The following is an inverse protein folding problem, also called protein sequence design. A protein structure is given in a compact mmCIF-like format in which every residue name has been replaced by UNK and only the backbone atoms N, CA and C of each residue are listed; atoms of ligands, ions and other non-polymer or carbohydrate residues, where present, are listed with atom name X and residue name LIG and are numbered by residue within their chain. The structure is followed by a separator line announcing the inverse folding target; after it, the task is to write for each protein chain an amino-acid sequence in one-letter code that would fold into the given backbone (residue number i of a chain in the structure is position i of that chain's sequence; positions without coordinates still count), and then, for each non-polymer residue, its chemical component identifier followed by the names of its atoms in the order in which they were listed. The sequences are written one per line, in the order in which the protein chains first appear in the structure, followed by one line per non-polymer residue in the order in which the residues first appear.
data_IF_461465499421
#
_entry.id   IF_461465499421
#
_cell.length_a   1.000
_cell.length_b   1.000
_cell.length_c   1.000
_cell.angle_alpha   90.00
_cell.angle_beta   90.00
_cell.angle_gamma   90.00
#
_symmetry.space_group_name_H-M   'P 1'
#
loop_
_entity.id
_entity.type
_entity.pdbx_description
1 polymer ?
#
# COMPACT_ATOMS: atom_id res chain seq x y z
N UNK A 1 23.37 -39.85 -6.78
CA UNK A 1 23.10 -38.38 -6.17
C UNK A 1 23.42 -39.12 -4.59
N UNK A 2 24.69 -38.69 -3.83
CA UNK A 2 25.37 -39.33 -2.41
C UNK A 2 24.02 -38.21 -1.75
N UNK A 3 23.99 -38.88 -0.42
CA UNK A 3 23.08 -38.23 0.37
C UNK A 3 24.10 -38.82 1.89
N UNK A 4 24.43 -37.21 1.94
CA UNK A 4 25.24 -36.95 3.10
C UNK A 4 24.68 -36.57 4.22
N UNK A 5 24.49 -37.88 5.23
CA UNK A 5 24.03 -37.68 6.55
C UNK A 5 24.46 -36.49 7.23
N UNK A 6 24.03 -35.85 8.29
CA UNK A 6 24.74 -34.96 8.91
C UNK A 6 24.80 -35.00 10.59
N UNK A 7 25.64 -35.60 11.07
CA UNK A 7 25.02 -36.28 12.04
C UNK A 7 25.51 -34.50 13.70
N UNK A 8 24.62 -34.09 14.63
CA UNK A 8 24.81 -33.78 15.28
C UNK A 8 24.61 -34.21 16.50
N UNK A 9 25.48 -33.78 17.88
CA UNK A 9 25.90 -34.20 18.65
C UNK A 9 25.64 -33.07 20.18
N UNK A 10 24.37 -33.07 20.85
CA UNK A 10 24.39 -32.20 22.08
C UNK A 10 24.24 -32.74 22.82
N UNK A 11 24.20 -31.96 24.21
CA UNK A 11 24.34 -32.65 25.58
C UNK A 11 23.07 -31.93 26.23
N UNK A 12 23.17 -33.12 26.76
CA UNK A 12 21.52 -32.60 28.28
C UNK A 12 21.98 -31.91 29.83
N UNK A 13 20.99 -31.26 29.83
CA UNK A 13 21.60 -30.92 31.69
C UNK A 13 21.96 -31.83 32.46
N UNK A 14 21.83 -33.17 32.18
CA UNK A 14 22.29 -33.71 33.07
C UNK A 14 23.79 -34.30 32.70
N UNK A 15 24.21 -34.26 31.39
CA UNK A 15 25.78 -34.76 30.80
C UNK A 15 25.58 -36.15 30.03
N UNK A 16 24.26 -36.53 29.28
CA UNK A 16 23.99 -37.17 28.78
C UNK A 16 24.19 -36.61 27.09
N UNK A 17 24.88 -37.63 26.45
CA UNK A 17 25.01 -37.55 24.88
C UNK A 17 23.92 -37.65 24.58
N UNK A 18 23.10 -36.87 23.41
CA UNK A 18 22.06 -36.78 22.52
C UNK A 18 22.51 -37.20 21.26
N UNK A 19 22.73 -38.24 20.40
CA UNK A 19 22.80 -38.03 18.96
C UNK A 19 21.79 -38.25 18.04
N UNK A 20 21.32 -36.77 17.33
CA UNK A 20 20.57 -36.82 16.51
C UNK A 20 21.19 -36.93 14.70
N UNK A 21 20.73 -38.07 14.20
CA UNK A 21 21.28 -37.95 12.53
C UNK A 21 20.38 -37.64 11.66
N UNK A 22 20.49 -36.61 11.10
CA UNK A 22 19.73 -36.16 9.99
C UNK A 22 20.18 -36.32 8.83
N UNK A 23 19.02 -37.05 7.82
CA UNK A 23 19.38 -37.55 6.56
C UNK A 23 18.73 -36.67 5.85
N UNK A 24 17.60 -35.41 5.63
CA UNK A 24 17.07 -34.89 5.09
C UNK A 24 17.56 -33.31 5.22
N UNK A 25 17.52 -32.88 4.09
CA UNK A 25 18.13 -30.99 3.97
C UNK A 25 16.87 -30.08 4.53
N UNK A 26 15.64 -30.78 4.38
CA UNK A 26 14.64 -30.07 5.32
C UNK A 26 14.88 -29.82 7.03
N UNK A 27 15.42 -30.87 7.28
CA UNK A 27 15.15 -30.79 8.44
C UNK A 27 16.44 -30.36 9.56
N UNK A 28 17.65 -29.75 8.61
CA UNK A 28 18.60 -28.43 9.25
C UNK A 28 17.83 -27.06 8.24
N UNK A 29 16.65 -27.01 8.41
CA UNK A 29 16.78 -25.65 7.65
C UNK A 29 15.52 -24.94 8.69
N UNK A 30 17.18 -24.50 9.86
CA UNK A 30 15.77 -23.40 10.90
C UNK A 30 15.22 -22.18 10.49
N UNK A 31 13.71 -22.21 10.64
CA UNK A 31 12.79 -21.38 9.85
C UNK A 31 13.28 -19.97 10.67
N UNK A 32 14.03 -19.95 9.80
CA UNK A 32 13.46 -17.91 9.68
C UNK A 32 13.09 -17.22 9.70
N UNK A 33 11.78 -16.39 10.04
CA UNK A 33 11.27 -15.59 9.59
C UNK A 33 12.13 -14.90 8.38
N UNK A 34 12.21 -14.61 7.23
CA UNK A 34 13.20 -13.79 6.23
C UNK A 34 12.54 -12.49 6.26
N UNK A 35 11.35 -11.98 7.01
CA UNK A 35 10.93 -10.91 7.26
C UNK A 35 11.19 -10.18 8.82
N UNK A 36 12.37 -9.68 8.50
CA UNK A 36 13.51 -9.24 9.38
C UNK A 36 12.71 -7.38 9.96
N UNK A 37 11.37 -8.05 10.62
CA UNK A 37 10.52 -6.57 11.02
C UNK A 37 11.30 -6.20 12.15
N UNK A 38 12.18 -6.36 13.05
CA UNK A 38 13.09 -5.34 13.58
C UNK A 38 13.74 -4.25 12.63
N UNK A 39 14.76 -4.54 11.90
CA UNK A 39 15.27 -3.92 10.83
C UNK A 39 14.17 -2.94 10.40
N UNK A 40 13.25 -3.13 10.12
CA UNK A 40 11.83 -2.50 9.52
C UNK A 40 11.47 -1.24 10.49
N UNK A 41 11.55 -2.02 11.75
CA UNK A 41 10.45 -1.22 12.75
C UNK A 41 11.42 -0.30 13.07
N UNK A 42 12.97 -0.70 13.15
CA UNK A 42 13.58 0.98 13.51
C UNK A 42 14.15 2.07 12.36
N UNK A 43 13.80 1.02 11.04
CA UNK A 43 14.30 2.12 9.68
C UNK A 43 12.40 3.07 9.67
N UNK A 44 11.60 2.48 9.93
CA UNK A 44 10.14 3.31 9.97
C UNK A 44 10.29 4.26 11.05
N UNK A 45 10.78 4.32 12.44
CA UNK A 45 10.97 5.78 13.33
C UNK A 45 11.52 6.94 12.29
N UNK A 46 12.31 6.66 11.32
CA UNK A 46 12.85 7.37 10.06
C UNK A 46 12.29 8.14 8.92
N UNK A 47 10.79 7.73 9.17
CA UNK A 47 10.02 8.12 8.01
C UNK A 47 9.69 9.32 8.05
N UNK A 48 9.77 10.07 9.52
CA UNK A 48 9.07 11.56 9.71
C UNK A 48 9.90 12.90 8.83
N UNK A 49 11.24 12.19 8.62
CA UNK A 49 12.18 12.41 7.93
C UNK A 49 12.05 13.27 6.49
N UNK A 50 11.36 11.85 5.59
CA UNK A 50 11.37 11.94 4.26
C UNK A 50 9.81 13.04 4.06
N UNK A 51 9.08 13.38 4.99
CA UNK A 51 7.90 14.65 5.20
C UNK A 51 8.35 15.70 4.77
N UNK A 52 9.86 16.16 4.61
CA UNK A 52 10.21 17.59 4.39
C UNK A 52 10.59 17.49 2.82
N UNK A 53 10.80 16.55 2.29
CA UNK A 53 10.42 16.29 0.70
C UNK A 53 9.94 15.56 0.46
N UNK A 54 9.00 16.34 -0.49
CA UNK A 54 7.90 15.69 -1.12
C UNK A 54 7.71 16.57 -2.45
N UNK A 55 7.69 15.44 -3.61
CA UNK A 55 7.95 15.98 -4.65
C UNK A 55 6.25 15.37 -5.49
N UNK A 56 5.59 16.12 -6.34
CA UNK A 56 4.46 15.69 -6.88
C UNK A 56 5.10 15.58 -8.53
N UNK A 57 4.60 14.72 -9.45
CA UNK A 57 4.71 14.58 -10.41
C UNK A 57 3.84 15.16 -11.16
N UNK A 58 4.24 16.31 -12.33
CA UNK A 58 3.24 17.32 -13.25
C UNK A 58 3.60 16.51 -14.27
N UNK A 59 2.59 15.93 -14.62
CA UNK A 59 1.98 15.36 -16.18
C UNK A 59 1.68 16.45 -16.85
N UNK A 60 1.37 16.36 -18.10
CA UNK A 60 0.54 16.98 -18.69
C UNK A 60 -0.71 16.87 -18.03
N UNK A 61 -0.87 18.47 -17.96
CA UNK A 61 -2.33 18.54 -17.09
C UNK A 61 -3.83 18.64 -18.73
N UNK A 62 -4.45 17.69 -18.43
CA UNK A 62 -5.86 17.42 -19.44
C UNK A 62 -6.58 18.52 -18.97
N UNK A 63 -7.05 19.71 -19.39
CA UNK A 63 -7.90 20.87 -19.03
C UNK A 63 -9.32 20.13 -18.91
N UNK A 64 -9.51 19.17 -19.22
CA UNK A 64 -10.93 18.53 -18.59
C UNK A 64 -10.83 17.07 -17.56
N UNK A 65 -10.24 17.55 -16.76
CA UNK A 65 -10.05 16.58 -15.39
C UNK A 65 -10.28 17.36 -14.15
N UNK A 66 -11.11 17.22 -12.90
CA UNK A 66 -10.71 17.42 -11.97
C UNK A 66 -9.18 17.69 -11.40
N UNK A 67 -9.26 18.46 -10.56
CA UNK A 67 -8.05 18.60 -9.65
C UNK A 67 -8.30 18.12 -8.22
N UNK A 68 -7.76 17.71 -8.24
CA UNK A 68 -7.47 17.34 -6.60
C UNK A 68 -6.63 17.80 -5.33
N UNK A 69 -6.84 18.10 -4.12
CA UNK A 69 -6.12 19.15 -3.24
C UNK A 69 -6.17 18.61 -1.91
N UNK A 70 -4.90 17.50 -1.96
CA UNK A 70 -4.32 16.88 -0.62
C UNK A 70 -3.63 17.51 0.15
N UNK A 71 -4.46 17.70 1.83
CA UNK A 71 -3.86 17.96 2.39
C UNK A 71 -2.66 17.83 3.38
N UNK A 72 -1.93 18.33 3.28
CA UNK A 72 -0.07 18.22 3.60
C UNK A 72 0.10 17.44 5.39
N UNK A 73 -1.13 17.71 6.28
CA UNK A 73 -0.84 17.27 7.42
C UNK A 73 -1.49 15.59 7.15
N UNK A 74 -2.88 15.43 6.70
CA UNK A 74 -3.12 14.10 6.69
C UNK A 74 -2.24 13.17 5.74
N UNK A 75 -1.15 13.97 4.57
CA UNK A 75 -0.16 13.20 3.91
C UNK A 75 1.14 12.80 4.97
N UNK A 76 1.52 13.92 5.85
CA UNK A 76 2.48 13.78 6.57
C UNK A 76 2.38 12.16 7.46
N UNK A 77 1.09 12.30 7.94
CA UNK A 77 0.57 11.57 9.56
C UNK A 77 0.39 10.02 8.40
N UNK A 78 0.21 10.25 7.51
CA UNK A 78 -0.07 8.86 6.31
C UNK A 78 1.41 8.01 6.20
N UNK A 79 1.95 9.16 5.60
CA UNK A 79 3.51 9.00 5.38
C UNK A 79 4.26 8.25 6.90
N UNK A 80 4.65 8.91 8.03
CA UNK A 80 4.72 8.90 9.25
C UNK A 80 4.10 6.95 9.96
N UNK A 81 2.79 6.51 9.29
CA UNK A 81 2.35 5.09 10.10
C UNK A 81 2.42 4.23 9.57
N UNK A 82 3.37 4.36 7.98
CA UNK A 82 3.25 3.72 7.16
C UNK A 82 4.98 2.30 7.16
N UNK A 83 5.07 1.89 6.27
CA UNK A 83 6.61 1.13 6.24
C UNK A 83 7.08 0.88 4.82
N UNK A 84 8.18 0.83 4.82
CA UNK A 84 9.11 0.77 3.96
C UNK A 84 9.31 -0.50 3.00
N UNK A 85 8.59 -0.96 3.32
CA UNK A 85 8.40 -2.44 2.52
C UNK A 85 6.51 -3.17 2.11
N UNK A 86 6.44 -2.47 3.28
CA UNK A 86 5.06 -3.17 3.35
C UNK A 86 3.90 -1.98 3.02
N UNK A 87 3.01 -2.31 2.11
CA UNK A 87 2.17 -0.88 1.57
C UNK A 87 0.96 -0.97 2.10
N UNK A 88 0.57 0.20 3.19
CA UNK A 88 -0.22 0.59 3.67
C UNK A 88 -1.18 0.99 2.39
N UNK A 89 -2.63 1.39 2.71
CA UNK A 89 -4.02 2.39 1.97
C UNK A 89 -4.64 2.54 2.91
N UNK A 90 -5.35 4.22 2.13
CA UNK A 90 -6.74 4.83 2.99
C UNK A 90 -7.51 4.81 1.97
N UNK A 91 -8.77 4.78 1.69
CA UNK A 91 -9.40 5.36 1.48
C UNK A 91 -10.05 7.37 1.54
N UNK A 92 -10.05 7.44 0.27
CA UNK A 92 -10.18 9.24 0.17
C UNK A 92 -11.71 9.58 0.20
N UNK A 93 -11.91 10.91 1.03
CA UNK A 93 -13.06 11.35 0.68
C UNK A 93 -12.99 12.71 0.98
N UNK A 94 -13.85 13.41 0.17
CA UNK A 94 -13.84 14.77 -0.04
C UNK A 94 -14.53 15.64 -0.57
N UNK A 95 -15.13 16.87 -0.84
CA UNK A 95 -15.83 17.55 -1.63
C UNK A 95 -15.23 18.65 -2.20
N UNK A 96 -16.25 19.36 -3.60
CA UNK A 96 -15.75 20.24 -4.39
C UNK A 96 -15.83 21.49 -3.28
N UNK A 97 -15.49 22.53 -3.13
CA UNK A 97 -15.71 23.86 -2.62
C UNK A 97 -16.59 25.01 -3.28
N UNK A 98 -17.45 25.28 -2.68
CA UNK A 98 -18.55 25.89 -3.36
C UNK A 98 -18.57 26.84 -5.03
N UNK A 99 -17.54 27.30 -4.89
CA UNK A 99 -16.60 28.50 -6.01
C UNK A 99 -16.20 27.74 -6.98
N UNK A 100 -16.09 26.94 -6.96
CA UNK A 100 -15.26 25.50 -8.19
C UNK A 100 -15.76 24.25 -7.95
N UNK A 101 -16.07 23.61 -8.81
CA UNK A 101 -16.78 22.29 -8.99
C UNK A 101 -15.75 21.66 -9.97
N UNK A 102 -14.49 21.91 -10.56
CA UNK A 102 -13.78 21.78 -11.06
C UNK A 102 -12.43 21.19 -10.41
N UNK A 103 -12.30 21.47 -8.77
CA UNK A 103 -11.90 21.05 -7.80
C UNK A 103 -12.02 20.12 -6.41
N UNK A 104 -11.23 18.87 -6.47
CA UNK A 104 -11.95 18.37 -5.05
C UNK A 104 -10.81 17.92 -4.29
N UNK A 105 -11.39 18.69 -3.01
CA UNK A 105 -10.11 18.84 -1.54
C UNK A 105 -10.77 17.60 -0.58
N UNK A 106 -9.73 17.05 -0.65
CA UNK A 106 -9.37 15.47 0.04
C UNK A 106 -9.71 16.58 1.59
N UNK A 107 -10.62 15.82 2.07
CA UNK A 107 -11.04 16.39 3.55
C UNK A 107 -10.38 14.82 4.74
N UNK A 108 -10.70 13.92 4.25
CA UNK A 108 -10.30 12.62 5.13
C UNK A 108 -9.98 11.95 4.28
N UNK A 109 -8.85 10.94 5.07
CA UNK A 109 -8.01 9.44 4.80
C UNK A 109 -8.71 8.92 5.77
N UNK A 110 -9.36 7.77 5.32
CA UNK A 110 -10.09 6.69 6.43
C UNK A 110 -8.83 5.14 6.44
N UNK A 111 -9.00 4.83 7.01
CA UNK A 111 -7.94 3.33 7.40
C UNK A 111 -9.10 2.57 7.66
N UNK A 112 -9.30 1.37 6.90
CA UNK A 112 -9.91 0.26 6.99
C UNK A 112 -9.03 -0.67 7.53
N UNK A 113 -9.54 -1.52 8.26
CA UNK A 113 -8.57 -2.99 8.54
C UNK A 113 -8.21 -3.28 7.50
N UNK A 114 -6.59 -3.69 7.78
CA UNK A 114 -6.15 -4.01 6.20
C UNK A 114 -4.32 -5.01 6.21
N UNK A 115 -3.83 -5.23 5.54
CA UNK A 115 -2.21 -6.01 5.64
C UNK A 115 -1.79 -5.91 3.95
N UNK A 116 -0.59 -5.39 4.18
CA UNK A 116 0.12 -5.28 2.74
C UNK A 116 1.07 -6.36 2.71
N UNK A 117 1.22 -6.55 1.18
CA UNK A 117 3.11 -6.68 0.52
C UNK A 117 3.92 -6.04 0.21
N UNK A 118 4.55 -6.31 -0.48
CA UNK A 118 5.26 -5.12 -1.08
C UNK A 118 5.07 -4.82 -2.48
N UNK A 119 4.34 -5.34 -3.30
CA UNK A 119 2.99 -5.58 -4.33
C UNK A 119 1.95 -4.62 -4.53
N UNK A 120 1.06 -5.02 -3.68
CA UNK A 120 -0.02 -4.70 -3.38
C UNK A 120 -0.82 -4.73 -1.64
N UNK A 121 -2.07 -4.20 -1.74
CA UNK A 121 -2.32 -3.86 -0.48
C UNK A 121 -3.98 -4.84 -0.22
N UNK A 122 -4.17 -5.58 0.63
CA UNK A 122 -5.43 -6.23 0.70
C UNK A 122 -6.16 -5.22 1.46
N UNK A 123 -7.53 -4.76 1.19
CA UNK A 123 -8.49 -4.05 1.90
C UNK A 123 -9.72 -4.84 2.24
N UNK A 124 -10.53 -4.20 2.88
CA UNK A 124 -12.09 -5.32 3.22
C UNK A 124 -12.73 -4.78 2.01
N UNK A 125 -14.08 -5.90 1.25
CA UNK A 125 -14.68 -5.29 0.82
C UNK A 125 -15.42 -4.53 0.57
N UNK A 126 -16.25 -4.08 1.68
CA UNK A 126 -17.12 -3.52 2.46
C UNK A 126 -16.34 -1.77 2.97
N UNK A 127 -16.48 -0.87 2.31
CA UNK A 127 -16.65 0.32 2.34
C UNK A 127 -16.42 0.65 3.52
N UNK A 128 -16.11 2.05 4.34
CA UNK A 128 -15.79 2.22 5.38
C UNK A 128 -18.01 3.33 5.60
N UNK A 129 -18.49 3.01 6.67
CA UNK A 129 -19.43 3.54 6.50
C UNK A 129 -19.18 4.87 8.24
N UNK A 130 -19.62 6.05 8.05
CA UNK A 130 -19.79 6.90 9.62
C UNK A 130 -20.56 8.01 9.52
N UNK A 131 -20.95 8.59 10.24
CA UNK A 131 -21.54 9.46 10.36
C UNK A 131 -21.10 11.01 9.14
N UNK A 132 -19.87 11.16 9.90
CA UNK A 132 -18.81 11.96 9.23
C UNK A 132 -18.35 12.06 7.74
N UNK A 133 -18.56 11.19 7.13
CA UNK A 133 -18.52 10.37 5.61
C UNK A 133 -19.87 10.99 5.12
N UNK A 134 -21.13 11.02 5.71
CA UNK A 134 -22.24 11.23 5.08
C UNK A 134 -22.10 12.44 4.09
N UNK A 135 -21.27 13.76 4.52
CA UNK A 135 -21.54 15.05 3.54
C UNK A 135 -19.94 15.06 2.98
N UNK A 136 -19.46 13.71 2.56
CA UNK A 136 -18.12 13.73 1.85
C UNK A 136 -18.54 12.82 0.93
N UNK A 137 -18.05 12.87 -0.88
CA UNK A 137 -17.89 12.30 -1.38
C UNK A 137 -16.57 11.05 -1.88
N UNK A 138 -16.88 9.93 -1.95
CA UNK A 138 -15.39 9.12 -2.53
C UNK A 138 -14.74 9.26 -3.26
N UNK A 139 -13.69 9.96 -2.79
CA UNK A 139 -12.25 10.34 -3.84
C UNK A 139 -11.44 9.04 -4.61
N UNK A 140 -11.43 7.77 -3.91
CA UNK A 140 -10.80 7.07 -4.29
C UNK A 140 -9.38 6.72 -3.18
N UNK A 141 -8.56 6.31 -3.85
CA UNK A 141 -8.02 5.81 -2.19
C UNK A 141 -6.14 6.12 -2.75
N UNK A 142 -5.50 6.32 -1.73
CA UNK A 142 -3.77 6.54 -1.35
C UNK A 142 -3.84 5.28 -1.11
N UNK A 143 -1.67 4.82 -1.64
CA UNK A 143 -1.34 3.85 -1.00
C UNK A 143 -0.38 4.86 -1.14
N UNK A 144 0.88 3.77 -0.48
CA UNK A 144 2.39 3.75 -0.23
C UNK A 144 2.60 2.70 -1.46
N UNK A 145 3.84 3.24 -1.99
CA UNK A 145 5.11 1.99 -2.69
C UNK A 145 6.05 1.75 -2.35
N UNK A 146 6.49 1.12 -1.99
CA UNK A 146 7.99 0.65 -1.72
C UNK A 146 9.10 0.88 -2.94
N UNK A 147 8.95 1.34 -4.15
CA UNK A 147 9.46 1.67 -5.25
C UNK A 147 8.39 2.55 -5.95
N UNK A 148 9.26 3.43 -6.71
CA UNK A 148 8.39 4.21 -7.61
C UNK A 148 8.03 3.81 -9.09
N UNK A 149 7.00 3.37 -9.35
CA UNK A 149 6.85 3.20 -10.98
C UNK A 149 6.73 4.08 -12.04
N UNK A 150 6.78 4.06 -13.06
CA UNK A 150 6.80 5.04 -14.22
C UNK A 150 4.58 4.74 -14.13
N UNK A 151 4.41 3.61 -14.21
CA UNK A 151 3.26 3.80 -14.28
C UNK A 151 2.35 2.96 -13.31
N UNK A 152 0.62 3.22 -13.53
CA UNK A 152 -0.34 2.63 -12.33
C UNK A 152 0.31 1.34 -12.24
N UNK A 153 0.42 -0.07 -10.84
CA UNK A 153 0.67 -1.21 -11.17
C UNK A 153 -0.86 -1.88 -11.94
N UNK A 154 -0.52 -3.12 -12.51
CA UNK A 154 -1.75 -4.29 -12.52
C UNK A 154 -2.85 -4.40 -11.57
N UNK A 155 -1.95 -4.20 -10.39
CA UNK A 155 -2.19 -4.91 -9.04
C UNK A 155 -3.45 -3.62 -8.70
N UNK A 156 -3.04 -2.47 -8.52
CA UNK A 156 -3.90 -0.90 -8.19
C UNK A 156 -4.87 -0.74 -9.15
N UNK A 157 -4.65 -1.05 -10.79
CA UNK A 157 -6.18 -1.20 -11.49
C UNK A 157 -6.94 -2.32 -11.14
N UNK A 158 -6.64 -3.42 -10.69
CA UNK A 158 -7.50 -4.49 -10.36
C UNK A 158 -8.39 -4.54 -9.48
N UNK A 159 -7.36 -3.59 -8.00
CA UNK A 159 -8.37 -3.44 -6.91
C UNK A 159 -9.17 -1.97 -7.00
N UNK A 160 -8.47 -1.20 -7.58
CA UNK A 160 -9.17 -0.20 -8.20
C UNK A 160 -10.74 -0.37 -8.72
N UNK A 161 -10.56 -1.08 -10.15
CA UNK A 161 -12.18 -1.83 -11.09
C UNK A 161 -12.87 -2.47 -9.71
N UNK A 162 -11.98 -3.50 -9.28
CA UNK A 162 -12.69 -4.34 -8.45
C UNK A 162 -13.95 -3.54 -7.39
N UNK A 163 -13.16 -2.73 -6.92
CA UNK A 163 -13.95 -1.66 -5.57
C UNK A 163 -15.13 -0.94 -6.30
N UNK A 164 -14.79 -0.18 -7.61
CA UNK A 164 -15.81 0.54 -8.12
C UNK A 164 -16.75 -0.18 -9.16
N UNK A 165 -16.46 -1.66 -8.91
CA UNK A 165 -17.59 -2.53 -9.42
C UNK A 165 -18.23 -2.78 -8.49
N UNK A 166 -17.69 -3.36 -7.07
CA UNK A 166 -18.64 -3.58 -6.05
C UNK A 166 -19.43 -2.26 -4.90
N UNK A 167 -19.39 -1.06 -5.55
CA UNK A 167 -19.77 0.17 -4.85
C UNK A 167 -19.78 0.74 -6.08
N UNK A 168 -21.72 1.47 -5.88
CA UNK A 168 -22.28 2.22 -6.93
C UNK A 168 -21.49 3.66 -6.96
N UNK A 169 -21.70 3.97 -5.57
CA UNK A 169 -20.97 5.48 -5.09
C UNK A 169 -19.62 5.87 -6.13
N UNK A 170 -18.62 5.07 -6.05
CA UNK A 170 -17.53 5.06 -6.77
C UNK A 170 -17.52 5.71 -7.93
N UNK A 171 -17.15 6.64 -9.10
CA UNK A 171 -17.39 6.96 -10.58
C UNK A 171 -15.97 6.92 -11.11
N UNK A 172 -16.14 6.46 -12.65
CA UNK A 172 -14.81 6.55 -12.95
C UNK A 172 -14.60 8.34 -13.55
N UNK A 173 -14.86 9.03 -13.20
CA UNK A 173 -14.73 10.69 -13.22
C UNK A 173 -13.91 11.17 -12.22
N UNK A 174 -14.27 10.62 -10.92
CA UNK A 174 -14.29 11.24 -9.73
C UNK A 174 -13.22 11.01 -8.49
N UNK A 175 -13.11 9.11 -9.13
CA UNK A 175 -12.04 8.51 -8.31
C UNK A 175 -10.82 8.51 -8.63
N UNK A 176 -9.81 8.41 -7.49
CA UNK A 176 -8.52 8.10 -8.26
C UNK A 176 -7.26 7.24 -7.46
N UNK A 177 -5.98 6.94 -7.97
CA UNK A 177 -5.74 5.80 -7.03
C UNK A 177 -4.17 7.12 -6.96
N UNK A 178 -4.07 7.67 -5.61
CA UNK A 178 -2.68 8.29 -5.66
C UNK A 178 -1.56 6.88 -4.86
N UNK A 179 -0.55 6.82 -5.32
CA UNK A 179 0.88 6.28 -5.07
C UNK A 179 1.71 7.20 -4.43
N UNK A 180 2.04 7.00 -3.17
CA UNK A 180 3.41 7.33 -2.47
C UNK A 180 4.74 6.84 -2.81
N UNK A 181 5.60 6.80 -3.36
CA UNK A 181 6.45 6.22 -3.36
C UNK A 181 7.40 7.06 -2.80
N UNK A 182 8.23 6.02 -1.52
CA UNK A 182 9.42 5.99 -1.05
C UNK A 182 11.24 5.92 -2.05
N UNK A 183 10.65 7.37 -2.21
CA UNK A 183 12.27 7.79 -3.50
C UNK A 183 13.42 7.50 -2.13
N UNK A 184 14.98 8.19 -2.61
CA UNK A 184 15.88 8.03 -1.07
C UNK A 184 15.29 9.66 -0.73
N UNK A 185 15.57 9.41 0.79
CA UNK A 185 15.49 10.35 1.52
C UNK A 185 14.22 11.30 0.98
N UNK A 186 13.35 10.97 0.58
CA UNK A 186 12.01 11.60 -0.11
C UNK A 186 10.61 10.86 0.02
N UNK A 187 9.38 11.16 -0.42
CA UNK A 187 8.43 11.33 -1.12
C UNK A 187 8.30 11.29 -2.58
N UNK A 188 7.77 11.19 -3.30
CA UNK A 188 6.89 11.18 -4.85
C UNK A 188 5.80 10.90 -4.22
N UNK A 189 5.00 11.53 -5.35
CA UNK A 189 3.36 11.25 -5.37
C UNK A 189 2.81 11.74 -6.83
N UNK A 190 2.14 10.30 -7.21
CA UNK A 190 1.12 10.46 -8.08
C UNK A 190 -0.16 9.97 -8.55
N UNK A 191 -0.68 10.59 -8.75
CA UNK A 191 -2.61 10.70 -8.94
C UNK A 191 -2.75 10.07 -10.97
N UNK A 192 -3.66 8.85 -10.24
CA UNK A 192 -4.39 8.12 -11.06
C UNK A 192 -5.46 7.81 -11.67
N UNK A 193 -6.62 7.68 -12.74
CA UNK A 193 -7.45 7.29 -12.92
C UNK A 193 -7.82 6.52 -13.77
N UNK A 194 -8.28 5.59 -13.85
CA UNK A 194 -8.73 4.57 -14.79
C UNK A 194 -9.44 5.25 -16.04
N UNK A 195 -8.83 5.01 -17.06
CA UNK A 195 -9.58 4.60 -18.17
C UNK A 195 -10.70 3.91 -18.25
N UNK A 196 -12.05 3.99 -19.02
CA UNK A 196 -13.26 2.75 -19.50
C UNK A 196 -12.70 1.68 -19.89
N UNK A 197 -11.50 1.43 -21.07
CA UNK A 197 -10.89 0.35 -20.93
C UNK A 197 -9.76 -0.58 -19.67
N UNK A 198 -9.51 0.80 -19.12
CA UNK A 198 -8.74 0.05 -18.08
C UNK A 198 -9.70 0.00 -17.24
N UNK A 199 -10.82 -0.03 -16.94
CA UNK A 199 -12.00 -0.29 -15.59
C UNK A 199 -12.26 -1.88 -16.13
N UNK A 200 -12.29 -1.81 -17.73
CA UNK A 200 -12.69 -3.03 -18.34
C UNK A 200 -12.34 -4.36 -18.23
N UNK A 201 -10.89 -3.85 -18.20
CA UNK A 201 -9.48 -5.26 -17.78
C UNK A 201 -9.70 -5.06 -16.93
N UNK A 202 -9.87 -4.28 -15.64
CA UNK A 202 -9.39 -4.72 -14.43
C UNK A 202 -10.14 -5.63 -13.28
N UNK A 203 -11.70 -5.28 -14.03
CA UNK A 203 -12.97 -5.79 -13.60
C UNK A 203 -12.78 -7.57 -13.90
N UNK A 204 -12.31 -7.67 -15.43
CA UNK A 204 -12.32 -9.15 -15.64
C UNK A 204 -10.91 -10.01 -15.51
N UNK A 205 -10.23 -9.11 -14.76
CA UNK A 205 -8.52 -9.58 -14.54
C UNK A 205 -8.89 -10.50 -12.78
N UNK A 206 -9.24 -11.77 -13.37
CA UNK A 206 -8.83 -12.57 -11.87
C UNK A 206 -7.61 -13.36 -11.21
#
# INVERSE_FOLDING_TARGET
SQLTATTTRTVNKHGDEIITSTTSNYETATFSSKTEWRVRAISATNLHLRTNYIYVSSDDIKETGFTYILPKNVLKKFIIISDLRTQIAGYLYGVSPPDNPQVKEIRCIVMPPQWGTHQMVHLPHKLPTHEFLNELEPLGWIHTQPNELPQLSPHDITTHATVMADNSSWTTDRTIVITCSFTPGSCSLQAYKLTPSGFEWGRNNK
#
